data_IF_286663473290
#
_entry.id   IF_286663473290
#
_cell.length_a   1.000
_cell.length_b   1.000
_cell.length_c   1.000
_cell.angle_alpha   90.00
_cell.angle_beta   90.00
_cell.angle_gamma   90.00
#
_symmetry.space_group_name_H-M   'P 1'
#
loop_
_entity.id
_entity.type
_entity.pdbx_description
1 polymer ?
#
# COMPACT_ATOMS: atom_id res chain seq x y z
N UNK A 1 -8.77 -10.61 -22.82
CA UNK A 1 -8.44 -11.27 -23.54
C UNK A 1 -8.52 -11.43 -24.99
N UNK A 2 -9.99 -11.55 -25.61
CA UNK A 2 -10.13 -11.38 -26.72
C UNK A 2 -9.52 -10.96 -28.18
N UNK A 3 -8.79 -9.74 -27.89
CA UNK A 3 -7.89 -9.55 -28.53
C UNK A 3 -6.69 -9.69 -28.76
N UNK A 4 -5.96 -9.82 -27.65
CA UNK A 4 -4.52 -10.58 -27.35
C UNK A 4 -3.92 -11.29 -26.59
N UNK A 5 -5.32 -12.12 -26.55
CA UNK A 5 -4.46 -13.35 -25.55
C UNK A 5 -4.41 -12.78 -24.17
N UNK A 6 -4.23 -13.64 -23.46
CA UNK A 6 -3.97 -13.60 -22.27
C UNK A 6 -2.26 -13.40 -21.69
N UNK A 7 -1.77 -13.15 -22.54
CA UNK A 7 -0.19 -12.54 -22.60
C UNK A 7 0.39 -11.49 -24.35
N UNK A 8 0.39 -10.23 -23.59
CA UNK A 8 0.53 -9.24 -24.67
C UNK A 8 1.59 -8.31 -23.89
N UNK A 9 1.99 -7.37 -24.86
CA UNK A 9 2.83 -6.56 -25.00
C UNK A 9 2.48 -5.43 -25.41
N UNK A 10 2.90 -4.42 -24.08
CA UNK A 10 2.34 -2.70 -24.73
C UNK A 10 3.33 -1.75 -24.05
N UNK A 11 2.58 -0.66 -24.02
CA UNK A 11 3.52 0.83 -23.13
C UNK A 11 2.52 1.35 -22.22
N UNK A 12 3.02 1.15 -20.56
CA UNK A 12 2.63 1.74 -19.61
C UNK A 12 3.24 2.83 -19.28
N UNK A 13 3.03 4.16 -18.95
CA UNK A 13 3.74 5.48 -18.93
C UNK A 13 5.12 5.38 -19.38
N UNK A 14 5.47 5.15 -20.54
CA UNK A 14 6.48 5.01 -21.54
C UNK A 14 7.61 3.58 -21.82
N UNK A 15 7.09 3.22 -20.79
CA UNK A 15 8.29 1.66 -20.20
C UNK A 15 7.09 0.70 -21.28
N UNK A 16 7.94 -0.02 -21.86
CA UNK A 16 7.64 -1.38 -22.92
C UNK A 16 7.46 -2.42 -21.56
N UNK A 17 6.31 -3.16 -21.54
CA UNK A 17 5.77 -4.43 -20.82
C UNK A 17 5.21 -5.37 -21.53
N UNK A 18 5.17 -6.65 -20.74
CA UNK A 18 4.72 -7.67 -20.71
C UNK A 18 4.00 -7.43 -20.31
N UNK A 19 1.94 -7.68 -20.31
CA UNK A 19 1.06 -8.69 -19.07
C UNK A 19 0.80 -9.60 -19.50
N UNK A 20 0.59 -10.14 -18.30
CA UNK A 20 0.32 -11.60 -18.16
C UNK A 20 -1.17 -11.53 -17.22
N UNK A 21 -2.26 -12.56 -18.00
CA UNK A 21 -3.14 -12.79 -16.68
C UNK A 21 -3.11 -14.40 -17.00
N UNK A 22 -1.99 -14.95 -17.77
CA UNK A 22 -1.86 -16.66 -17.47
C UNK A 22 -1.23 -17.03 -16.36
N UNK A 23 -2.12 -17.74 -15.67
CA UNK A 23 -2.16 -18.69 -14.25
C UNK A 23 -0.48 -19.17 -14.24
N UNK A 24 0.17 -19.71 -15.30
CA UNK A 24 1.30 -20.44 -15.41
C UNK A 24 2.67 -19.61 -15.42
N UNK A 25 2.51 -18.89 -16.31
CA UNK A 25 3.79 -17.71 -16.41
C UNK A 25 3.39 -16.98 -15.26
N UNK A 26 2.20 -16.41 -14.30
CA UNK A 26 2.03 -15.62 -13.45
C UNK A 26 2.61 -16.52 -11.89
N UNK A 27 2.69 -17.76 -12.19
CA UNK A 27 3.27 -18.65 -10.65
C UNK A 27 4.96 -18.97 -11.52
N UNK A 28 5.46 -19.10 -12.16
CA UNK A 28 6.67 -18.86 -12.61
C UNK A 28 7.15 -17.44 -12.07
N UNK A 29 6.91 -16.52 -12.57
CA UNK A 29 7.34 -15.41 -12.51
C UNK A 29 7.83 -15.45 -10.87
N UNK A 30 6.60 -16.09 -10.00
CA UNK A 30 6.94 -14.91 -9.10
C UNK A 30 7.69 -16.51 -7.86
N UNK A 31 7.89 -17.62 -8.55
CA UNK A 31 8.75 -18.86 -7.85
C UNK A 31 10.20 -18.63 -8.47
N UNK A 32 10.34 -17.74 -9.84
CA UNK A 32 11.64 -17.39 -10.14
C UNK A 32 12.08 -15.72 -9.69
N UNK A 33 11.40 -15.46 -8.75
CA UNK A 33 11.94 -13.76 -8.26
C UNK A 33 12.97 -14.06 -8.02
N UNK A 34 14.07 -13.23 -8.17
CA UNK A 34 15.92 -12.93 -8.08
C UNK A 34 16.54 -13.85 -8.82
N UNK A 35 15.93 -15.12 -9.22
CA UNK A 35 17.25 -15.96 -10.32
C UNK A 35 16.74 -15.52 -11.59
N UNK A 36 15.25 -15.43 -12.37
CA UNK A 36 14.93 -14.56 -13.68
C UNK A 36 14.34 -13.37 -13.91
N UNK A 37 13.49 -13.71 -12.88
CA UNK A 37 13.06 -12.14 -12.52
C UNK A 37 13.10 -10.95 -11.53
N UNK A 38 12.82 -10.07 -11.65
CA UNK A 38 13.26 -8.77 -10.68
C UNK A 38 11.79 -7.88 -9.96
N UNK A 39 11.65 -7.86 -9.13
CA UNK A 39 11.22 -6.98 -8.28
C UNK A 39 11.19 -5.41 -9.45
N UNK A 40 10.26 -5.04 -10.07
CA UNK A 40 10.57 -3.26 -10.58
C UNK A 40 9.48 -2.62 -10.50
N UNK A 41 10.18 -1.19 -10.14
CA UNK A 41 8.77 -0.12 -9.98
C UNK A 41 8.91 1.03 -10.56
N UNK A 42 7.64 1.76 -11.22
CA UNK A 42 8.19 2.76 -11.72
C UNK A 42 9.29 3.68 -11.36
N UNK A 43 10.00 5.03 -11.95
CA UNK A 43 10.79 5.32 -11.02
C UNK A 43 9.85 6.83 -10.29
N UNK A 44 8.07 7.04 -10.79
CA UNK A 44 7.57 8.13 -9.81
C UNK A 44 7.09 7.18 -8.41
N UNK A 45 7.33 5.82 -8.66
CA UNK A 45 6.93 5.38 -7.28
C UNK A 45 7.92 5.41 -6.16
N UNK A 46 9.19 4.65 -6.76
CA UNK A 46 10.28 5.24 -6.14
C UNK A 46 10.52 6.59 -6.11
N UNK A 47 10.18 7.45 -6.41
CA UNK A 47 10.40 8.81 -5.99
C UNK A 47 9.29 9.12 -5.01
N UNK A 48 8.02 8.76 -4.63
CA UNK A 48 7.12 8.83 -3.58
C UNK A 48 7.40 7.99 -2.59
N UNK A 49 8.46 6.96 -2.48
CA UNK A 49 8.91 6.57 -1.34
C UNK A 49 10.31 6.95 -0.98
N UNK A 50 10.93 7.93 -1.73
CA UNK A 50 12.10 8.93 -1.08
C UNK A 50 13.48 7.84 -2.44
N UNK A 51 14.38 9.00 -2.27
CA UNK A 51 15.43 8.74 -2.95
C UNK A 51 16.68 8.07 -2.91
N UNK A 52 17.29 8.52 -1.37
CA UNK A 52 17.64 8.02 -0.48
C UNK A 52 17.57 6.02 -0.36
N UNK A 53 16.66 5.74 -1.21
CA UNK A 53 16.73 4.28 -1.04
C UNK A 53 16.98 3.50 -2.29
N UNK A 54 18.00 4.36 -3.11
CA UNK A 54 18.18 4.14 -4.51
C UNK A 54 19.15 3.25 -4.67
N UNK A 55 19.88 2.90 -3.56
CA UNK A 55 21.05 2.29 -3.74
C UNK A 55 20.59 0.70 -2.89
N UNK A 56 19.36 0.48 -2.46
CA UNK A 56 18.98 -0.49 -1.85
C UNK A 56 17.72 -1.28 -2.84
N UNK A 57 17.87 -0.61 -3.73
CA UNK A 57 16.49 -0.83 -4.43
C UNK A 57 16.03 -2.46 -4.67
N UNK A 58 17.83 -3.12 -5.62
CA UNK A 58 17.58 -4.28 -6.04
C UNK A 58 17.57 -5.15 -4.63
N UNK A 59 16.64 -5.86 -4.44
CA UNK A 59 16.76 -7.47 -3.58
C UNK A 59 16.77 -6.81 -2.13
N UNK A 60 17.57 -6.44 -1.87
CA UNK A 60 18.05 -5.98 -0.35
C UNK A 60 16.87 -5.09 -0.05
N UNK A 61 16.07 -4.42 0.01
CA UNK A 61 14.99 -3.57 0.42
C UNK A 61 14.18 -4.01 0.57
N UNK A 62 13.61 -4.53 -0.80
CA UNK A 62 12.12 -5.66 -0.78
C UNK A 62 12.12 -7.05 0.52
N UNK A 63 13.64 -7.29 0.36
CA UNK A 63 13.76 -8.94 1.40
C UNK A 63 13.51 -8.06 2.86
N UNK A 64 14.33 -6.78 3.23
CA UNK A 64 14.04 -6.03 4.50
C UNK A 64 12.82 -5.43 4.83
N UNK A 65 11.68 -4.96 3.64
CA UNK A 65 10.61 -4.51 4.19
C UNK A 65 9.85 -5.72 4.19
N UNK A 66 9.72 -6.62 3.10
CA UNK A 66 8.98 -7.79 3.35
C UNK A 66 9.32 -8.43 4.63
N UNK A 67 10.24 -8.41 5.23
CA UNK A 67 10.80 -9.17 6.38
C UNK A 67 10.02 -8.54 7.58
N UNK A 68 10.30 -7.38 7.75
CA UNK A 68 9.59 -6.15 8.72
C UNK A 68 8.10 -6.32 8.58
N UNK A 69 7.43 -6.36 7.46
CA UNK A 69 5.92 -6.57 7.45
C UNK A 69 5.53 -7.95 8.12
N UNK A 70 6.62 -9.17 7.69
CA UNK A 70 5.58 -10.76 8.27
C UNK A 70 6.50 -10.71 9.33
N UNK A 71 7.04 -10.15 10.13
CA UNK A 71 7.65 -9.64 11.67
C UNK A 71 6.66 -9.30 12.49
N UNK A 72 5.59 -8.06 11.73
CA UNK A 72 4.82 -7.47 12.54
C UNK A 72 3.51 -7.92 11.99
N UNK A 73 2.96 -8.60 10.91
CA UNK A 73 2.13 -8.74 10.65
C UNK A 73 1.91 -10.25 10.05
N UNK A 74 2.90 -11.39 10.59
CA UNK A 74 2.71 -12.54 10.06
C UNK A 74 1.94 -13.41 10.40
N UNK A 75 1.49 -14.92 10.28
CA UNK A 75 0.44 -15.57 11.12
C UNK A 75 0.61 -15.64 12.38
N UNK A 76 1.69 -15.73 13.24
CA UNK A 76 2.00 -15.45 14.37
C UNK A 76 1.62 -14.64 15.63
N UNK A 77 1.95 -13.38 14.75
CA UNK A 77 1.82 -12.20 15.45
C UNK A 77 0.34 -11.67 15.01
N UNK A 78 -0.45 -11.82 14.04
CA UNK A 78 -2.08 -11.96 13.63
C UNK A 78 -2.56 -12.52 14.73
N UNK A 79 -2.32 -14.20 14.83
CA UNK A 79 -3.17 -14.76 15.84
C UNK A 79 -3.26 -13.50 17.55
N UNK A 80 -1.83 -12.95 17.79
CA UNK A 80 -1.50 -12.73 18.83
C UNK A 80 -2.64 -11.07 19.01
N UNK A 81 -2.67 -10.42 17.35
CA UNK A 81 -3.68 -9.73 17.60
C UNK A 81 -4.78 -9.80 17.54
N UNK A 82 -5.82 -10.44 17.00
CA UNK A 82 -6.39 -10.66 16.61
C UNK A 82 -7.69 -9.84 18.03
N UNK A 83 -7.12 -10.54 19.04
CA UNK A 83 -8.05 -10.26 20.40
C UNK A 83 -8.17 -8.74 20.33
N UNK A 84 -7.67 -7.80 20.14
CA UNK A 84 -7.48 -6.46 20.26
C UNK A 84 -8.08 -6.14 18.77
N UNK A 85 -7.86 -6.55 17.56
CA UNK A 85 -8.66 -6.44 16.45
C UNK A 85 -10.06 -6.69 16.80
N UNK A 86 -10.21 -7.25 17.38
CA UNK A 86 -11.99 -7.77 17.76
C UNK A 86 -12.02 -6.76 18.42
N UNK A 87 -11.37 -6.27 19.80
CA UNK A 87 -11.64 -4.78 20.70
C UNK A 87 -12.30 -3.82 20.22
N UNK A 88 -11.40 -3.54 19.39
CA UNK A 88 -11.59 -2.05 18.14
C UNK A 88 -12.59 -2.37 17.54
N UNK A 89 -12.76 -3.00 16.82
CA UNK A 89 -13.91 -3.46 15.59
C UNK A 89 -15.18 -3.40 16.79
N UNK A 90 -15.10 -3.98 18.03
CA UNK A 90 -16.97 -3.67 18.63
C UNK A 90 -16.49 -2.52 19.04
N UNK A 91 -15.64 -1.45 19.44
CA UNK A 91 -15.90 -0.34 20.23
C UNK A 91 -16.26 0.39 18.78
N UNK A 92 -15.73 0.39 18.05
CA UNK A 92 -16.03 1.26 16.78
C UNK A 92 -17.56 1.07 16.53
N UNK A 93 -17.67 -0.55 16.35
CA UNK A 93 -19.17 -0.73 15.24
C UNK A 93 -20.13 -0.01 16.89
N UNK A 94 -20.10 -0.40 17.89
CA UNK A 94 -20.88 -0.14 18.96
C UNK A 94 -20.87 1.54 18.68
N UNK A 95 -19.83 2.69 18.50
CA UNK A 95 -19.62 4.07 18.28
C UNK A 95 -20.92 4.30 17.21
N UNK A 96 -20.50 3.44 16.02
CA UNK A 96 -21.12 3.93 14.58
C UNK A 96 -22.44 3.44 15.08
N UNK A 97 -23.44 2.43 15.73
CA UNK A 97 -24.87 2.26 16.12
C UNK A 97 -25.30 3.01 16.47
N UNK A 98 -24.58 4.10 17.77
CA UNK A 98 -25.38 5.34 18.03
C UNK A 98 -25.29 6.56 17.31
N UNK A 99 -25.08 6.52 15.66
CA UNK A 99 -24.98 8.01 14.75
C UNK A 99 -25.97 8.10 13.95
N UNK A 100 -26.85 6.99 14.21
CA UNK A 100 -27.93 6.57 12.93
C UNK A 100 -27.45 6.48 12.12
N UNK A 101 -26.64 7.20 11.06
CA UNK A 101 -26.32 7.13 9.64
C UNK A 101 -24.71 7.14 9.88
N UNK A 102 -24.08 6.48 9.25
CA UNK A 102 -22.42 5.92 8.90
C UNK A 102 -22.15 5.69 7.66
N UNK A 103 -21.25 6.80 7.25
CA UNK A 103 -20.51 6.56 5.40
C UNK A 103 -19.50 5.35 5.75
N UNK A 104 -19.60 4.35 5.59
CA UNK A 104 -19.07 2.89 6.05
C UNK A 104 -17.02 3.08 5.63
N UNK A 105 -17.51 3.69 4.71
CA UNK A 105 -16.05 3.34 3.64
C UNK A 105 -15.07 4.38 4.78
N UNK A 106 -15.35 5.26 5.19
CA UNK A 106 -14.45 6.19 5.68
C UNK A 106 -14.02 5.83 7.29
N UNK A 107 -15.52 5.38 7.71
CA UNK A 107 -15.22 5.39 9.05
C UNK A 107 -14.90 4.24 9.37
N UNK A 108 -14.33 2.94 8.66
CA UNK A 108 -13.74 1.53 8.14
C UNK A 108 -12.40 1.98 8.59
N UNK A 109 -12.11 3.10 7.14
CA UNK A 109 -10.95 3.56 6.69
C UNK A 109 -9.99 4.49 8.47
N UNK A 110 -10.96 5.01 9.30
CA UNK A 110 -10.18 5.75 10.26
C UNK A 110 -10.30 4.64 11.16
N UNK A 111 -10.67 3.65 11.31
CA UNK A 111 -10.22 2.39 12.15
C UNK A 111 -9.19 1.83 12.24
N UNK A 112 -9.05 1.16 10.54
CA UNK A 112 -7.80 0.35 10.02
C UNK A 112 -6.66 1.75 10.34
N UNK A 113 -6.71 3.03 10.25
CA UNK A 113 -5.61 3.67 9.63
C UNK A 113 -4.95 3.99 11.47
N UNK A 114 -6.24 4.20 12.59
CA UNK A 114 -5.37 4.26 13.73
C UNK A 114 -5.01 3.27 14.20
N UNK A 115 -5.53 1.86 14.41
CA UNK A 115 -5.15 0.87 14.74
C UNK A 115 -3.37 0.54 14.21
N UNK A 116 -3.58 0.70 12.44
CA UNK A 116 -1.86 0.66 12.28
C UNK A 116 -1.23 1.31 12.72
N UNK A 117 -1.66 2.76 12.81
CA UNK A 117 -0.80 3.97 13.46
C UNK A 117 -0.51 3.82 14.75
N UNK A 118 -1.03 2.96 15.59
CA UNK A 118 -0.50 2.96 17.01
C UNK A 118 0.40 1.23 17.09
N UNK A 119 0.03 1.01 16.01
CA UNK A 119 1.13 -0.04 16.12
C UNK A 119 2.09 -0.31 15.29
N UNK A 120 2.46 0.31 14.19
CA UNK A 120 3.53 1.30 13.60
C UNK A 120 4.44 1.88 14.28
N UNK A 121 3.90 3.18 14.64
CA UNK A 121 4.29 4.28 15.67
C UNK A 121 4.30 4.48 17.24
N UNK A 122 4.03 3.98 17.45
CA UNK A 122 3.55 3.25 19.19
C UNK A 122 2.93 4.95 19.86
N UNK A 123 1.86 5.19 18.84
CA UNK A 123 1.43 6.77 19.21
C UNK A 123 0.08 6.73 19.42
N UNK A 124 -0.50 7.49 20.37
CA UNK A 124 -1.79 7.47 21.05
C UNK A 124 -2.15 8.66 20.15
N UNK A 125 -3.08 8.62 19.74
CA UNK A 125 -3.54 9.50 17.87
C UNK A 125 -4.76 11.16 18.39
N UNK A 126 -5.06 11.29 19.24
CA UNK A 126 -6.03 11.72 19.85
C UNK A 126 -6.77 13.13 19.49
N UNK A 127 -4.90 13.84 18.63
CA UNK A 127 -4.81 15.28 18.34
C UNK A 127 -4.29 15.23 17.01
N UNK A 128 -3.86 14.25 16.41
CA UNK A 128 -3.47 14.27 15.26
C UNK A 128 -3.57 13.16 14.20
N UNK A 129 -4.73 12.71 13.92
CA UNK A 129 -5.37 11.84 13.40
C UNK A 129 -6.05 12.75 12.09
N UNK A 130 -6.31 13.64 11.85
CA UNK A 130 -6.30 14.38 10.83
C UNK A 130 -5.29 14.53 9.57
N UNK A 131 -4.56 15.31 10.50
CA UNK A 131 -3.38 14.98 9.55
C UNK A 131 -2.67 14.32 8.92
N UNK A 132 -2.93 13.17 9.77
CA UNK A 132 -1.88 11.63 9.15
C UNK A 132 -3.39 11.02 7.93
N UNK A 133 -4.97 11.43 8.61
CA UNK A 133 -5.42 10.90 7.09
C UNK A 133 -5.59 11.10 6.17
N UNK A 134 -5.32 12.56 5.94
CA UNK A 134 -4.85 13.86 4.60
C UNK A 134 -3.82 13.16 4.09
N UNK A 135 -2.51 13.52 5.22
CA UNK A 135 -1.59 12.75 4.05
C UNK A 135 -1.33 11.41 4.13
N UNK A 136 -2.28 10.68 4.45
CA UNK A 136 -2.22 9.02 4.03
C UNK A 136 -2.95 8.48 2.62
N UNK A 137 -3.96 10.12 2.51
CA UNK A 137 -4.87 9.78 1.22
C UNK A 137 -4.33 10.43 0.15
N UNK A 138 -3.58 11.24 0.32
CA UNK A 138 -2.57 12.41 -0.08
C UNK A 138 -1.59 10.97 -1.09
N UNK A 139 -0.83 10.24 0.10
CA UNK A 139 -0.03 9.47 -0.69
C UNK A 139 -0.57 8.34 -1.56
N UNK A 140 -1.96 7.69 -0.49
CA UNK A 140 -2.35 6.43 -1.94
C UNK A 140 -2.62 7.18 -3.45
N UNK A 141 -3.30 8.29 -2.87
CA UNK A 141 -3.49 9.03 -4.25
C UNK A 141 -2.70 9.51 -5.62
N UNK A 142 -1.32 9.89 -4.69
CA UNK A 142 -0.39 10.18 -5.47
C UNK A 142 0.63 8.58 -5.89
N UNK A 143 0.40 7.93 -4.94
CA UNK A 143 0.62 6.76 -5.35
C UNK A 143 0.13 6.07 -6.83
N UNK A 144 -0.84 6.09 -7.03
CA UNK A 144 -1.66 5.52 -7.76
C UNK A 144 -2.16 6.27 -8.97
N UNK A 145 -1.13 7.81 -8.98
CA UNK A 145 -1.74 8.25 -10.35
C UNK A 145 -0.91 8.83 -11.17
N UNK A 146 -1.32 9.25 -12.26
CA UNK A 146 -0.31 9.55 -13.65
C UNK A 146 0.86 10.68 -13.09
N UNK A 147 2.16 9.92 -13.36
CA UNK A 147 3.47 10.73 -12.49
C UNK A 147 3.69 12.31 -12.71
N UNK A 148 2.57 13.22 -12.74
CA UNK A 148 2.93 14.67 -13.19
C UNK A 148 3.00 15.75 -12.30
N UNK A 149 4.00 16.15 -11.73
CA UNK A 149 4.44 16.97 -11.14
C UNK A 149 4.10 18.04 -11.47
N UNK A 150 2.93 18.91 -11.45
CA UNK A 150 2.02 20.03 -11.19
C UNK A 150 1.35 20.44 -10.52
N UNK A 151 1.52 21.45 -9.81
CA UNK A 151 0.87 21.92 -8.74
C UNK A 151 -0.77 21.67 -9.19
N UNK A 152 -1.59 21.18 -8.11
CA UNK A 152 -3.03 20.19 -8.23
C UNK A 152 -3.28 19.03 -8.88
N UNK A 153 -2.30 19.13 -8.96
CA UNK A 153 -2.33 17.11 -9.48
C UNK A 153 -2.14 16.10 -7.84
N UNK A 154 -2.12 15.00 -8.39
CA UNK A 154 -2.26 14.29 -6.90
C UNK A 154 -0.74 13.95 -6.74
N UNK A 155 0.04 13.59 -7.88
CA UNK A 155 0.81 12.90 -7.34
C UNK A 155 1.93 14.46 -7.00
N UNK A 156 1.57 15.85 -7.46
CA UNK A 156 2.14 16.69 -6.87
C UNK A 156 1.80 17.10 -5.50
N UNK A 157 1.01 16.90 -4.78
CA UNK A 157 0.52 16.50 -3.33
C UNK A 157 1.12 16.06 -2.79
N UNK A 158 1.54 14.68 -3.44
CA UNK A 158 1.66 13.32 -2.66
C UNK A 158 3.14 13.61 -2.19
N UNK A 159 4.12 14.55 -3.10
CA UNK A 159 5.29 14.81 -3.00
C UNK A 159 5.68 15.95 -1.86
N UNK A 160 4.55 16.77 -1.57
CA UNK A 160 4.46 17.66 -0.50
C UNK A 160 4.48 16.74 0.97
N UNK A 161 4.25 15.43 1.43
CA UNK A 161 4.14 15.21 2.26
C UNK A 161 5.20 14.77 2.97
#
# INVERSE_FOLDING_TARGET
MERYGSIFKTSLVGVQVIVSTDSDLNSLVFKKEDEVFQSWWPNSMTEVFGRTNLSTLYGGLHKFTKNMVLNQFGPERLKEMLSEIESVSKIHLARWAQKGTVEVKTAASDMILSFAAKKLISHDLDKSLENMRENFEAFITGLISFPIAIPGTAYYKCLQV
#
